data_IF_290126720600
#
_entry.id   IF_290126720600
#
_cell.length_a   1.000
_cell.length_b   1.000
_cell.length_c   1.000
_cell.angle_alpha   90.00
_cell.angle_beta   90.00
_cell.angle_gamma   90.00
#
_symmetry.space_group_name_H-M   'P 1'
#
loop_
_entity.id
_entity.type
_entity.pdbx_description
1 polymer ?
#
# COMPACT_ATOMS: atom_id res chain seq x y z
N UNK A 1 -1.87 13.17 -17.17
CA UNK A 1 -1.14 12.06 -16.80
C UNK A 1 -1.47 10.91 -16.43
N UNK A 2 -1.40 9.31 -16.41
CA UNK A 2 -1.53 8.16 -15.79
C UNK A 2 -0.43 7.92 -15.34
N UNK A 3 -0.23 7.86 -13.80
CA UNK A 3 0.50 7.62 -13.01
C UNK A 3 -0.04 6.27 -12.35
N UNK A 4 0.94 5.13 -11.92
CA UNK A 4 0.60 4.00 -12.21
C UNK A 4 1.22 4.33 -10.27
N UNK A 5 0.35 3.69 -9.37
CA UNK A 5 0.02 3.32 -7.96
C UNK A 5 -0.24 1.92 -7.66
N UNK A 6 0.61 1.63 -6.69
CA UNK A 6 0.86 0.32 -6.29
C UNK A 6 0.37 -0.23 -4.87
N UNK A 7 -0.50 -1.12 -4.72
CA UNK A 7 -0.87 -1.57 -3.63
C UNK A 7 0.55 -2.54 -3.16
N UNK A 8 0.50 -2.91 -2.26
CA UNK A 8 1.28 -3.70 -0.69
C UNK A 8 2.09 -4.98 -1.40
N UNK A 9 1.10 -5.63 -2.25
CA UNK A 9 0.97 -7.08 -3.16
C UNK A 9 1.31 -6.94 -4.66
N UNK A 10 1.93 -5.85 -4.79
CA UNK A 10 2.32 -5.46 -6.23
C UNK A 10 1.62 -5.22 -7.46
N UNK A 11 0.09 -5.58 -7.18
CA UNK A 11 -1.14 -4.97 -8.12
C UNK A 11 -0.90 -3.30 -8.20
N UNK A 12 -1.47 -3.05 -9.58
CA UNK A 12 -1.26 -1.51 -9.70
C UNK A 12 -2.72 -1.07 -10.57
N UNK A 13 -3.13 0.32 -10.07
CA UNK A 13 -3.78 1.08 -11.05
C UNK A 13 -3.57 2.39 -11.41
N UNK A 14 -4.09 2.91 -12.51
CA UNK A 14 -3.84 4.58 -12.53
C UNK A 14 -4.65 4.91 -12.24
N UNK A 15 -4.10 6.43 -12.03
CA UNK A 15 -4.73 7.65 -11.09
C UNK A 15 -4.15 8.68 -12.19
N UNK A 16 -5.51 9.10 -12.72
CA UNK A 16 -5.49 10.27 -14.00
C UNK A 16 -5.49 11.70 -13.13
N UNK A 17 -3.81 12.74 -13.26
CA UNK A 17 -3.31 13.45 -12.29
C UNK A 17 -2.04 14.37 -12.77
N UNK A 18 -2.08 15.30 -12.77
CA UNK A 18 -0.96 16.39 -13.55
C UNK A 18 0.09 16.13 -13.14
N UNK A 19 1.27 16.13 -13.42
CA UNK A 19 2.86 16.08 -13.09
C UNK A 19 3.42 17.19 -11.96
N UNK A 20 1.96 18.14 -12.21
CA UNK A 20 2.60 18.96 -10.84
C UNK A 20 1.31 18.97 -8.99
N UNK A 21 1.02 17.94 -9.98
CA UNK A 21 0.01 17.66 -8.69
C UNK A 21 0.79 17.69 -6.99
N UNK A 22 0.08 17.90 -5.80
CA UNK A 22 0.95 17.29 -4.60
C UNK A 22 0.36 15.97 -4.44
N UNK A 23 1.18 15.44 -3.97
CA UNK A 23 0.97 14.17 -2.40
C UNK A 23 -0.39 13.76 -2.17
N UNK A 24 -0.87 14.96 -1.31
CA UNK A 24 -2.10 14.80 -0.87
C UNK A 24 -3.23 14.95 -1.87
N UNK A 25 -2.93 15.58 -3.44
CA UNK A 25 -3.98 15.74 -4.24
C UNK A 25 -4.36 14.33 -4.87
N UNK A 26 -3.17 13.80 -5.41
CA UNK A 26 -2.48 12.23 -5.91
C UNK A 26 -3.37 11.08 -4.77
N UNK A 27 -3.11 11.51 -3.13
CA UNK A 27 -3.90 10.52 -2.57
C UNK A 27 -5.04 10.62 -2.57
N UNK A 28 -5.76 11.53 -2.46
CA UNK A 28 -7.22 11.64 -2.73
C UNK A 28 -7.70 11.06 -3.83
N UNK A 29 -7.53 11.68 -4.60
CA UNK A 29 -7.62 10.81 -5.97
C UNK A 29 -7.79 9.20 -6.50
N UNK A 30 -6.39 8.81 -6.13
CA UNK A 30 -5.86 7.09 -5.82
C UNK A 30 -7.14 6.95 -4.79
N UNK A 31 -7.90 6.96 -3.61
CA UNK A 31 -8.34 6.79 -2.92
C UNK A 31 -9.96 6.89 -3.00
N UNK A 32 -10.32 7.59 -4.02
CA UNK A 32 -11.51 8.30 -4.50
C UNK A 32 -11.83 7.39 -5.51
N UNK A 33 -10.73 6.45 -6.25
CA UNK A 33 -10.99 5.77 -7.38
C UNK A 33 -10.76 4.34 -6.85
N UNK A 34 -10.48 3.91 -6.06
CA UNK A 34 -10.71 2.48 -5.04
C UNK A 34 -11.79 2.27 -4.09
N UNK A 35 -13.10 3.74 -4.54
CA UNK A 35 -13.78 3.61 -2.94
C UNK A 35 -13.51 3.74 -1.62
N UNK A 36 -12.37 4.09 -1.12
CA UNK A 36 -12.06 4.26 0.26
C UNK A 36 -12.69 5.47 0.68
N UNK A 37 -13.46 4.96 1.76
CA UNK A 37 -13.80 6.55 2.34
C UNK A 37 -13.38 7.70 3.03
N UNK A 38 -13.63 8.74 2.96
CA UNK A 38 -12.80 10.02 2.84
C UNK A 38 -12.17 10.56 4.23
N UNK A 39 -12.80 9.66 5.32
CA UNK A 39 -12.42 9.91 6.73
C UNK A 39 -11.34 9.02 7.09
N UNK A 40 -11.17 7.60 5.97
CA UNK A 40 -10.37 7.11 5.88
C UNK A 40 -8.95 6.81 5.26
N UNK A 41 -8.56 8.20 4.07
CA UNK A 41 -7.81 8.62 3.63
C UNK A 41 -6.64 8.47 5.03
N UNK A 42 -6.75 9.16 5.81
CA UNK A 42 -5.87 9.93 6.63
C UNK A 42 -4.66 8.67 7.05
N UNK A 43 -5.46 7.74 7.23
CA UNK A 43 -4.71 6.01 7.70
C UNK A 43 -3.59 6.04 6.87
N UNK A 44 -3.91 5.89 5.75
CA UNK A 44 -2.82 5.90 4.52
C UNK A 44 -1.98 6.60 4.30
N UNK A 45 -0.81 6.61 3.00
CA UNK A 45 -0.21 7.54 2.58
C UNK A 45 0.62 6.75 1.50
N UNK A 46 1.25 7.16 0.78
CA UNK A 46 2.27 7.41 -0.35
C UNK A 46 3.57 7.21 -0.22
N UNK A 47 4.32 5.88 -0.63
CA UNK A 47 5.68 5.67 -0.45
C UNK A 47 5.91 5.99 -1.54
N UNK A 48 7.62 5.98 -1.67
CA UNK A 48 8.29 5.51 -2.17
C UNK A 48 9.19 4.24 -2.12
N UNK A 49 9.13 3.16 -3.18
CA UNK A 49 9.14 1.96 -3.13
C UNK A 49 10.69 1.53 -3.43
N UNK A 50 11.47 0.85 -3.42
CA UNK A 50 12.58 0.36 -4.21
C UNK A 50 11.77 -1.27 -4.87
N UNK A 51 12.24 -1.58 -6.01
CA UNK A 51 12.15 -2.91 -6.72
C UNK A 51 13.29 -3.59 -6.51
N UNK A 52 13.82 -4.56 -5.57
CA UNK A 52 14.72 -4.97 -6.00
C UNK A 52 14.53 -6.45 -6.69
N UNK A 53 15.57 -6.72 -7.52
CA UNK A 53 15.30 -7.95 -8.37
C UNK A 53 15.55 -8.85 -7.72
N UNK A 54 16.30 -9.22 -6.64
CA UNK A 54 16.41 -10.70 -6.08
C UNK A 54 15.96 -11.04 -4.68
N UNK A 55 15.42 -9.72 -4.00
CA UNK A 55 14.72 -10.07 -2.58
C UNK A 55 13.93 -9.24 -1.93
N UNK A 56 13.24 -8.36 -2.68
CA UNK A 56 11.92 -8.06 -2.49
C UNK A 56 11.47 -6.67 -2.76
N UNK A 57 10.65 -5.92 -1.99
CA UNK A 57 10.37 -4.55 -1.90
C UNK A 57 10.98 -3.75 -0.87
N UNK A 58 11.59 -2.42 -0.72
CA UNK A 58 12.28 -1.51 -0.34
C UNK A 58 11.74 -0.49 -0.32
N UNK A 59 11.07 -0.35 1.44
CA UNK A 59 10.24 1.28 1.69
C UNK A 59 11.18 1.95 1.60
N UNK A 60 11.84 2.98 0.86
CA UNK A 60 12.54 4.35 1.04
C UNK A 60 12.26 5.29 1.80
N UNK A 61 10.97 5.81 1.53
CA UNK A 61 10.16 6.73 2.41
C UNK A 61 9.34 7.41 2.31
N UNK A 62 8.21 7.87 2.97
CA UNK A 62 7.09 8.41 2.79
C UNK A 62 7.36 9.74 1.74
N UNK A 63 5.99 9.94 1.10
CA UNK A 63 5.84 11.11 0.37
C UNK A 63 5.34 12.53 1.16
N UNK A 64 6.41 13.17 1.24
CA UNK A 64 5.25 14.52 2.45
C UNK A 64 4.32 15.44 1.04
N UNK A 65 3.27 15.75 1.89
CA UNK A 65 2.24 16.49 1.61
C UNK A 65 2.35 17.64 0.27
N UNK A 66 3.63 18.52 -0.17
CA UNK A 66 4.12 19.32 -0.72
C UNK A 66 4.09 19.08 -2.10
N UNK A 67 5.12 17.31 -2.08
CA UNK A 67 5.84 16.52 -3.30
C UNK A 67 4.87 16.69 -4.07
N UNK A 68 5.44 16.27 -5.36
CA UNK A 68 4.66 16.25 -6.71
C UNK A 68 5.31 14.56 -6.65
N UNK A 69 4.39 13.78 -6.23
CA UNK A 69 4.28 12.27 -6.81
C UNK A 69 5.49 11.82 -8.07
N UNK A 70 4.74 12.07 -9.18
CA UNK A 70 5.11 12.11 -10.35
C UNK A 70 6.65 12.45 -10.83
N UNK A 71 6.55 13.97 -10.22
CA UNK A 71 8.51 14.40 -10.50
C UNK A 71 9.22 13.73 -9.59
N UNK A 72 8.68 12.85 -8.41
CA UNK A 72 9.84 12.13 -7.70
C UNK A 72 10.03 10.81 -8.10
N UNK A 73 8.80 9.93 -8.88
CA UNK A 73 9.29 8.54 -10.09
C UNK A 73 9.72 8.82 -10.91
N UNK A 74 9.60 9.84 -12.22
CA UNK A 74 10.13 9.41 -13.02
C UNK A 74 11.72 9.81 -13.47
N UNK A 75 12.38 10.30 -12.89
CA UNK A 75 13.70 9.67 -12.54
C UNK A 75 14.11 8.40 -12.35
N UNK A 76 13.20 7.82 -11.81
CA UNK A 76 13.27 6.18 -11.08
C UNK A 76 12.80 5.54 -11.30
N UNK A 77 11.54 5.63 -12.65
CA UNK A 77 10.27 4.63 -12.88
C UNK A 77 10.93 3.08 -13.29
N UNK A 78 12.07 2.98 -13.36
CA UNK A 78 12.87 1.22 -13.41
C UNK A 78 12.87 0.91 -12.09
N UNK A 79 13.77 1.56 -10.88
CA UNK A 79 13.90 0.75 -10.24
C UNK A 79 12.90 1.13 -9.02
N UNK A 80 11.81 2.18 -9.11
CA UNK A 80 10.95 2.44 -7.91
C UNK A 80 9.64 2.50 -8.42
N UNK A 81 8.69 2.81 -7.35
CA UNK A 81 7.25 2.59 -7.77
C UNK A 81 6.87 3.64 -6.11
N UNK A 82 5.76 4.02 -6.82
CA UNK A 82 4.74 4.70 -5.56
C UNK A 82 3.68 3.67 -4.95
N UNK A 83 3.95 3.29 -3.57
CA UNK A 83 2.84 2.53 -3.14
C UNK A 83 2.34 2.74 -1.82
N UNK A 84 0.72 2.65 -1.87
CA UNK A 84 0.00 2.88 -0.71
C UNK A 84 0.23 1.78 0.39
N UNK A 85 0.54 2.53 1.20
CA UNK A 85 0.70 1.72 2.80
C UNK A 85 0.11 2.59 3.86
N UNK A 86 -0.57 1.66 4.79
CA UNK A 86 -0.75 2.17 6.21
C UNK A 86 0.04 3.22 6.57
N UNK A 87 -0.43 4.34 7.20
CA UNK A 87 0.63 5.30 7.95
C UNK A 87 0.44 5.33 9.35
N UNK A 88 0.35 4.82 10.51
CA UNK A 88 0.13 5.31 11.76
C UNK A 88 0.52 3.65 12.54
N UNK A 89 1.09 3.51 13.60
CA UNK A 89 1.60 2.80 14.63
C UNK A 89 0.33 1.88 15.32
N UNK A 90 -0.63 2.82 16.06
CA UNK A 90 -1.38 2.69 17.18
C UNK A 90 -2.21 1.67 16.72
N UNK A 91 -2.66 0.96 17.47
CA UNK A 91 -3.45 -0.83 16.84
C UNK A 91 -4.69 -0.48 17.43
N UNK A 92 -5.38 0.28 17.72
CA UNK A 92 -6.37 1.20 18.58
C UNK A 92 -7.16 1.71 17.40
N UNK A 93 -6.41 2.35 16.52
CA UNK A 93 -6.98 3.04 14.99
C UNK A 93 -7.46 2.24 13.80
N UNK A 94 -6.97 0.92 14.19
CA UNK A 94 -7.62 0.02 12.98
C UNK A 94 -8.80 -0.90 12.95
N UNK A 95 -9.49 -0.18 14.45
CA UNK A 95 -10.96 -1.22 14.73
C UNK A 95 -11.88 -0.37 13.67
N UNK A 96 -11.72 1.01 13.51
CA UNK A 96 -12.50 1.75 12.65
C UNK A 96 -12.02 1.53 11.19
N UNK A 97 -11.02 0.51 10.44
CA UNK A 97 -10.74 0.50 9.59
C UNK A 97 -11.32 -1.16 9.14
N UNK A 98 -11.49 -1.45 10.13
CA UNK A 98 -11.89 -3.24 10.28
C UNK A 98 -13.26 -3.05 9.95
N UNK A 99 -14.40 -2.25 9.82
CA UNK A 99 -15.61 -2.05 9.72
C UNK A 99 -15.61 -1.20 8.30
N UNK A 100 -14.71 -1.17 7.35
CA UNK A 100 -14.94 -1.14 5.98
C UNK A 100 -14.22 -2.01 5.18
N UNK A 101 -15.12 -2.64 4.24
CA UNK A 101 -14.29 -3.88 3.41
C UNK A 101 -13.08 -3.13 2.15
N UNK A 102 -12.78 -2.04 2.25
CA UNK A 102 -11.82 -1.31 1.21
C UNK A 102 -10.57 -1.24 1.98
N UNK A 103 -11.10 -0.24 3.28
CA UNK A 103 -9.96 -0.40 4.10
C UNK A 103 -9.35 -2.12 5.06
N UNK A 104 -10.11 -2.57 5.09
CA UNK A 104 -9.46 -3.67 5.32
C UNK A 104 -9.15 -4.80 4.60
N UNK A 105 -9.55 -4.87 3.14
CA UNK A 105 -8.60 -5.17 1.93
C UNK A 105 -7.40 -4.91 2.13
N UNK A 106 -6.83 -3.63 2.41
CA UNK A 106 -5.70 -2.66 1.74
C UNK A 106 -4.60 -3.25 2.96
N UNK A 107 -5.50 -3.43 4.27
CA UNK A 107 -4.59 -3.99 5.38
C UNK A 107 -4.01 -5.17 5.53
N UNK A 108 -4.88 -6.10 4.76
CA UNK A 108 -5.36 -7.70 4.51
C UNK A 108 -3.94 -7.78 3.49
N UNK A 109 -3.88 -6.78 2.42
CA UNK A 109 -3.09 -7.36 1.74
C UNK A 109 -1.51 -6.55 1.66
N UNK A 110 -1.37 -5.78 2.59
CA UNK A 110 -0.14 -5.27 3.25
C UNK A 110 -0.03 -6.49 4.63
N UNK A 111 -0.81 -7.18 5.08
CA UNK A 111 -0.20 -8.09 6.10
C UNK A 111 0.40 -9.24 5.47
N UNK A 112 -0.09 -9.81 4.58
CA UNK A 112 -0.08 -11.31 3.53
C UNK A 112 1.35 -10.26 3.34
N UNK A 113 1.57 -9.58 2.47
CA UNK A 113 3.02 -8.92 1.41
C UNK A 113 3.88 -8.33 2.71
N UNK A 114 3.56 -8.39 3.78
CA UNK A 114 4.67 -8.18 5.46
C UNK A 114 5.07 -9.71 5.89
N UNK A 115 4.38 -10.34 5.98
CA UNK A 115 4.53 -12.31 5.88
C UNK A 115 5.70 -12.86 5.28
N UNK A 116 4.90 -12.71 4.09
CA UNK A 116 5.97 -13.42 2.74
C UNK A 116 7.46 -12.56 2.06
N UNK A 117 7.59 -11.54 3.07
CA UNK A 117 8.54 -10.78 3.02
C UNK A 117 9.65 -10.69 4.33
N UNK A 118 9.21 -11.74 5.00
CA UNK A 118 9.45 -11.50 6.52
C UNK A 118 9.92 -10.44 7.31
N UNK A 119 8.84 -9.50 7.25
CA UNK A 119 8.42 -7.99 8.07
C UNK A 119 7.85 -8.35 9.04
N UNK A 120 7.30 -9.70 9.16
CA UNK A 120 6.24 -9.89 10.36
C UNK A 120 7.55 -10.77 11.16
N UNK A 121 8.03 -10.59 12.46
CA UNK A 121 8.72 -12.70 13.33
C UNK A 121 7.33 -13.16 13.91
N UNK A 122 7.50 -14.19 13.35
CA UNK A 122 6.99 -15.19 13.54
C UNK A 122 7.58 -16.34 13.95
N UNK A 123 6.77 -17.29 14.31
CA UNK A 123 7.20 -18.73 14.60
C UNK A 123 6.97 -19.93 13.18
N UNK A 124 7.78 -20.80 12.68
CA UNK A 124 7.39 -21.36 11.97
C UNK A 124 6.33 -22.07 11.48
N UNK A 125 5.87 -22.62 13.07
CA UNK A 125 4.52 -22.84 13.37
C UNK A 125 3.22 -21.65 13.03
N UNK A 126 3.27 -20.85 13.25
CA UNK A 126 2.37 -19.84 13.53
C UNK A 126 2.52 -19.17 11.88
N UNK A 127 3.79 -18.97 11.03
CA UNK A 127 3.96 -19.31 9.87
C UNK A 127 2.88 -19.92 8.39
N UNK A 128 3.01 -21.09 9.71
CA UNK A 128 2.39 -22.42 8.45
C UNK A 128 0.84 -22.14 9.35
N UNK A 129 0.61 -21.42 9.81
CA UNK A 129 -0.77 -21.84 10.42
C UNK A 129 -1.39 -20.59 9.67
N UNK A 130 -0.57 -19.11 9.28
CA UNK A 130 -0.59 -18.05 8.57
C UNK A 130 -1.04 -18.69 7.07
N UNK A 131 -0.25 -19.31 6.61
CA UNK A 131 -0.47 -19.40 5.26
C UNK A 131 -1.58 -20.52 5.25
N UNK A 132 -1.93 -21.53 5.93
CA UNK A 132 -3.33 -22.30 5.90
C UNK A 132 -4.65 -21.66 5.81
N UNK A 133 -4.35 -20.10 6.59
CA UNK A 133 -5.74 -19.08 7.33
C UNK A 133 -5.89 -18.73 5.60
N UNK A 134 -5.02 -18.33 5.15
CA UNK A 134 -4.73 -17.42 3.74
C UNK A 134 -5.29 -17.98 2.17
N UNK A 135 -5.13 -19.34 2.45
CA UNK A 135 -5.43 -20.29 1.21
C UNK A 135 -6.75 -20.61 1.54
N UNK A 136 -7.46 -20.81 2.83
CA UNK A 136 -8.75 -20.85 2.99
C UNK A 136 -9.55 -19.88 3.05
N UNK A 137 -8.90 -18.55 2.80
CA UNK A 137 -10.03 -17.08 2.26
C UNK A 137 -9.77 -17.31 1.09
N UNK A 138 -8.64 -17.73 0.50
CA UNK A 138 -8.71 -17.29 -1.00
C UNK A 138 -9.87 -18.78 -1.91
N UNK A 139 -10.20 -19.73 -1.04
CA UNK A 139 -11.48 -20.45 -1.27
C UNK A 139 -12.83 -20.37 -1.48
N UNK A 140 -12.74 -18.82 -0.43
CA UNK A 140 -13.96 -18.40 0.54
C UNK A 140 -14.23 -17.39 -0.53
N UNK A 141 -13.44 -16.95 -1.50
CA UNK A 141 -14.10 -15.41 -2.57
C UNK A 141 -14.59 -16.20 -4.34
#
# INVERSE_FOLDING_TARGET
MQLDIYLMNGKKFQVNVRNTDSTDHVMQEAMSQIKLPQNMIQYFSLFLVQREEDSGLAVVRKLQGFESPALVVLPLKDTHRLAIRKNFWDSNKEDELYKDKIALNLLFVQAVSDVERDWVITTPETLEELNNLKTKNERKK
#
